data_IF_006136366910
#
_entry.id   IF_006136366910
#
_cell.length_a   1.000
_cell.length_b   1.000
_cell.length_c   1.000
_cell.angle_alpha   90.00
_cell.angle_beta   90.00
_cell.angle_gamma   90.00
#
_symmetry.space_group_name_H-M   'P 1'
#
loop_
_entity.id
_entity.type
_entity.pdbx_description
1 polymer ?
#
# COMPACT_ATOMS: atom_id res chain seq x y z
N UNK A 1 6.83 -2.84 25.55
CA UNK A 1 6.72 -3.24 24.21
C UNK A 1 6.21 -1.65 23.42
N UNK A 2 6.91 -0.78 22.21
CA UNK A 2 6.31 -0.14 21.76
C UNK A 2 5.27 -1.22 20.54
N UNK A 3 4.76 -0.03 20.09
CA UNK A 3 3.63 -0.71 19.13
C UNK A 3 4.24 -0.08 17.74
N UNK A 4 3.75 -0.40 16.64
CA UNK A 4 4.17 0.05 15.12
C UNK A 4 2.89 1.07 15.12
N UNK A 5 3.55 1.82 13.98
CA UNK A 5 3.12 2.97 13.82
C UNK A 5 1.88 2.67 12.70
N UNK A 6 1.34 1.88 12.77
CA UNK A 6 -0.29 0.98 11.89
C UNK A 6 -1.20 2.28 11.96
N UNK A 7 -1.43 2.90 10.44
CA UNK A 7 -2.56 3.91 10.58
C UNK A 7 -2.17 4.94 10.87
N UNK A 8 -1.05 5.68 11.59
CA UNK A 8 -0.72 6.98 12.09
C UNK A 8 -0.48 7.32 10.86
N UNK A 9 -0.62 8.54 10.16
CA UNK A 9 -0.30 10.23 9.89
C UNK A 9 0.54 11.33 10.34
N UNK A 10 0.60 11.29 11.15
CA UNK A 10 1.52 12.13 11.70
C UNK A 10 2.50 11.87 12.52
N UNK A 11 4.14 12.63 12.59
CA UNK A 11 4.70 12.52 13.57
C UNK A 11 4.39 12.75 14.85
N UNK A 12 4.11 13.83 15.21
CA UNK A 12 3.46 14.22 16.77
C UNK A 12 3.27 12.72 17.27
N UNK A 13 1.67 12.30 16.67
CA UNK A 13 0.97 11.56 17.04
C UNK A 13 2.31 9.75 17.09
N UNK A 14 2.85 9.84 16.35
CA UNK A 14 3.69 8.90 16.81
C UNK A 14 4.68 8.53 18.56
N UNK A 15 5.02 10.13 18.47
CA UNK A 15 6.15 10.20 19.86
C UNK A 15 5.14 10.47 20.82
N UNK A 16 4.25 11.11 20.98
CA UNK A 16 2.92 11.77 22.07
C UNK A 16 2.20 9.69 22.21
N UNK A 17 1.94 9.05 20.89
CA UNK A 17 1.42 7.70 21.74
C UNK A 17 2.49 6.57 21.82
N UNK A 18 4.13 6.87 22.00
CA UNK A 18 5.08 5.76 22.01
C UNK A 18 4.85 4.39 21.47
N UNK A 19 4.98 5.41 19.65
CA UNK A 19 4.64 4.57 18.45
C UNK A 19 6.72 4.01 18.17
N UNK A 20 6.74 2.89 17.32
CA UNK A 20 8.19 3.00 17.26
C UNK A 20 8.18 3.83 15.42
N UNK A 21 8.99 4.77 15.46
CA UNK A 21 9.99 5.52 14.77
C UNK A 21 10.85 4.25 13.85
N UNK A 22 10.79 4.86 12.34
CA UNK A 22 11.39 3.65 11.56
C UNK A 22 11.95 4.98 10.82
N UNK A 23 13.35 5.27 10.70
CA UNK A 23 14.05 6.25 9.72
C UNK A 23 14.18 5.83 8.48
N UNK A 24 13.63 6.24 7.47
CA UNK A 24 13.34 5.65 6.31
C UNK A 24 14.58 6.65 4.93
N UNK A 25 15.13 7.55 5.49
CA UNK A 25 15.88 8.40 4.82
C UNK A 25 16.83 7.78 3.51
N UNK A 26 17.63 6.61 4.29
CA UNK A 26 18.92 6.02 3.61
C UNK A 26 18.16 5.13 2.23
N UNK A 27 16.79 4.86 2.76
CA UNK A 27 16.12 3.39 1.85
C UNK A 27 15.28 4.59 0.80
N UNK A 28 15.40 5.48 0.67
CA UNK A 28 14.94 6.43 -0.17
C UNK A 28 15.85 7.07 -0.42
N UNK A 29 17.18 6.95 -0.52
CA UNK A 29 18.55 6.95 -1.27
C UNK A 29 19.00 6.08 -2.40
N UNK A 30 18.72 4.91 -1.13
CA UNK A 30 19.67 3.92 -2.34
C UNK A 30 18.58 3.98 -2.84
N UNK A 31 16.73 3.92 -3.03
CA UNK A 31 16.20 3.63 -4.05
C UNK A 31 15.85 4.28 -5.15
N UNK A 32 16.11 5.57 -4.50
CA UNK A 32 16.58 6.75 -5.96
C UNK A 32 17.36 6.92 -6.87
N UNK A 33 19.03 6.04 -6.13
CA UNK A 33 19.98 6.39 -6.80
C UNK A 33 21.17 5.11 -7.01
N UNK A 34 20.37 3.64 -6.31
CA UNK A 34 21.12 3.07 -6.71
C UNK A 34 19.87 1.70 -7.52
N UNK A 35 20.48 1.00 -8.36
CA UNK A 35 19.45 0.14 -8.68
C UNK A 35 19.44 -0.83 -8.00
N UNK A 36 17.92 -0.84 -7.12
CA UNK A 36 17.40 -1.72 -6.18
C UNK A 36 16.36 -3.13 -6.85
N UNK A 37 16.93 -4.10 -7.14
CA UNK A 37 15.85 -4.95 -7.58
C UNK A 37 14.68 -5.19 -6.97
N UNK A 38 13.89 -4.39 -7.09
CA UNK A 38 12.57 -4.69 -6.39
C UNK A 38 11.87 -5.58 -7.27
N UNK A 39 11.68 -7.03 -6.90
CA UNK A 39 11.07 -7.74 -7.89
C UNK A 39 9.19 -7.95 -7.35
N UNK A 40 8.37 -6.99 -7.78
CA UNK A 40 7.25 -7.00 -7.85
C UNK A 40 6.63 -7.63 -8.50
N UNK A 41 6.24 -8.96 -7.35
CA UNK A 41 5.10 -9.84 -7.97
C UNK A 41 3.93 -9.39 -8.37
N UNK A 42 3.99 -9.14 -8.95
CA UNK A 42 2.57 -8.03 -9.34
C UNK A 42 1.32 -9.10 -9.30
N UNK A 43 0.49 -9.14 -8.15
CA UNK A 43 -0.71 -9.99 -8.23
C UNK A 43 -1.69 -9.07 -8.43
N UNK A 44 -2.47 -9.22 -9.70
CA UNK A 44 -3.02 -8.65 -10.01
C UNK A 44 -4.27 -7.68 -8.95
N UNK A 45 -3.79 -7.07 -8.50
CA UNK A 45 -5.32 -6.11 -7.64
C UNK A 45 -5.69 -5.12 -8.92
N UNK A 46 -7.11 -6.05 -8.65
CA UNK A 46 -8.11 -5.23 -9.61
C UNK A 46 -9.01 -5.92 -10.61
N UNK A 47 -8.88 -7.25 -10.61
CA UNK A 47 -9.88 -7.74 -11.52
C UNK A 47 -11.37 -6.89 -11.58
N UNK A 48 -12.02 -6.04 -12.18
CA UNK A 48 -13.61 -6.33 -11.71
C UNK A 48 -14.50 -6.85 -12.44
N UNK A 49 -15.08 -7.44 -11.84
CA UNK A 49 -16.20 -8.72 -11.88
C UNK A 49 -17.41 -7.70 -12.29
N UNK A 50 -17.00 -7.86 -13.95
CA UNK A 50 -18.49 -7.91 -14.94
C UNK A 50 -19.55 -8.51 -14.53
N UNK A 51 -20.32 -8.51 -13.14
CA UNK A 51 -21.79 -9.10 -12.72
C UNK A 51 -22.48 -8.78 -13.65
N UNK A 52 -22.77 -9.72 -14.39
CA UNK A 52 -23.47 -10.10 -15.81
C UNK A 52 -25.22 -9.20 -15.95
N UNK A 53 -25.46 -8.34 -16.60
CA UNK A 53 -26.43 -7.75 -16.79
C UNK A 53 -26.80 -7.59 -18.20
N UNK A 54 -27.24 -8.88 -18.80
CA UNK A 54 -27.55 -9.37 -19.98
C UNK A 54 -29.52 -8.43 -19.87
N UNK A 55 -29.78 -7.42 -20.87
CA UNK A 55 -30.90 -6.80 -20.77
C UNK A 55 -31.97 -7.89 -21.57
N UNK A 56 -33.33 -8.14 -20.74
CA UNK A 56 -34.44 -8.79 -21.46
C UNK A 56 -34.25 -8.69 -22.94
N UNK A 57 -34.36 -7.49 -23.38
CA UNK A 57 -34.23 -7.52 -25.13
C UNK A 57 -34.01 -8.03 -25.97
N UNK A 58 -33.70 -9.31 -25.45
CA UNK A 58 -32.38 -10.43 -26.26
C UNK A 58 -33.28 -11.71 -25.77
N UNK A 59 -34.34 -11.92 -25.09
CA UNK A 59 -34.97 -13.29 -25.13
C UNK A 59 -35.99 -12.94 -25.85
N UNK A 60 -36.30 -12.91 -27.39
CA UNK A 60 -37.42 -13.37 -28.66
C UNK A 60 -37.01 -14.58 -28.74
#
# INVERSE_FOLDING_TARGET
>A
MKRLPLGIQTFADIIEENHYYVDKTEFVYKLAYRQVFLSLSAKAIWKKSVSGYTPRSLQG
#
